data_IF_500147746726
#
_entry.id   IF_500147746726
#
_cell.length_a   1.000
_cell.length_b   1.000
_cell.length_c   1.000
_cell.angle_alpha   90.00
_cell.angle_beta   90.00
_cell.angle_gamma   90.00
#
_symmetry.space_group_name_H-M   'P 1'
#
loop_
_entity.id
_entity.type
_entity.pdbx_description
1 polymer ?
#
# COMPACT_ATOMS: atom_id res chain seq x y z
N UNK A 1 -17.89 1.41 -0.30
CA UNK A 1 -16.41 1.93 0.34
C UNK A 1 -16.06 3.16 -0.36
N UNK A 2 -15.76 4.69 0.40
CA UNK A 2 -15.35 5.55 -0.29
C UNK A 2 -14.07 5.38 0.09
N UNK A 3 -13.00 5.95 -1.52
CA UNK A 3 -11.74 6.62 -0.98
C UNK A 3 -12.21 8.18 -1.61
N UNK A 4 -10.59 8.63 -0.36
CA UNK A 4 -10.12 9.40 -0.35
C UNK A 4 -9.16 9.50 -1.17
N UNK A 5 -8.54 10.15 -2.10
CA UNK A 5 -7.02 10.19 -3.03
C UNK A 5 -6.26 11.04 -1.85
N UNK A 6 -4.77 10.24 -1.53
CA UNK A 6 -3.76 10.71 -0.54
C UNK A 6 -2.85 11.25 -1.68
N UNK A 7 -2.14 10.67 -2.42
CA UNK A 7 -1.65 11.13 -3.32
C UNK A 7 -1.05 9.48 -4.00
N UNK A 8 -0.22 10.10 -4.94
CA UNK A 8 0.51 9.02 -6.29
C UNK A 8 2.13 9.44 -6.41
N UNK A 9 2.83 8.79 -6.74
CA UNK A 9 4.19 8.74 -7.12
C UNK A 9 4.37 8.73 -8.83
N UNK A 10 4.87 9.82 -9.17
CA UNK A 10 5.16 10.01 -10.61
C UNK A 10 4.52 10.13 -11.29
N UNK A 11 4.77 10.61 -12.49
CA UNK A 11 3.98 10.34 -13.87
C UNK A 11 4.57 9.22 -14.50
N UNK A 12 4.27 8.62 -15.45
CA UNK A 12 3.09 8.99 -16.25
C UNK A 12 1.89 8.03 -15.43
N UNK A 13 0.65 7.89 -15.64
CA UNK A 13 -0.32 7.68 -15.56
C UNK A 13 -0.57 6.09 -14.89
N UNK A 14 1.00 5.65 -14.56
CA UNK A 14 0.31 4.23 -13.90
C UNK A 14 1.45 4.03 -12.48
N UNK A 15 1.10 5.52 -11.98
CA UNK A 15 2.01 5.42 -10.58
C UNK A 15 0.99 4.47 -9.42
N UNK A 16 2.06 4.21 -8.44
CA UNK A 16 1.90 3.56 -7.23
C UNK A 16 0.97 4.87 -6.47
N UNK A 17 -0.23 4.78 -5.55
CA UNK A 17 -0.99 5.37 -5.47
C UNK A 17 -1.70 5.45 -4.09
N UNK A 18 -2.26 6.21 -3.29
CA UNK A 18 -2.39 5.65 -1.82
C UNK A 18 -3.98 6.43 -1.81
N UNK A 19 -4.89 5.41 -1.06
CA UNK A 19 -6.59 6.38 -0.44
C UNK A 19 -6.78 6.48 0.83
N UNK A 20 -7.10 6.93 1.35
CA UNK A 20 -7.76 6.52 2.38
C UNK A 20 -9.55 5.86 2.12
N UNK A 21 -9.97 5.74 3.41
CA UNK A 21 -11.23 4.86 2.57
C UNK A 21 -11.75 5.49 4.06
N UNK A 22 -13.48 5.12 4.22
CA UNK A 22 -14.29 5.95 5.33
C UNK A 22 -14.69 4.53 6.18
N UNK A 23 -13.76 3.59 5.71
CA UNK A 23 -13.73 2.44 7.04
C UNK A 23 -12.32 2.34 7.80
N UNK A 24 -12.24 3.35 8.09
CA UNK A 24 -10.63 3.47 8.42
C UNK A 24 -9.90 2.64 8.37
N UNK A 25 -9.55 2.96 7.00
CA UNK A 25 -8.33 2.03 5.89
C UNK A 25 -7.51 2.93 5.21
N UNK A 26 -6.76 2.09 5.00
CA UNK A 26 -5.86 2.34 3.47
C UNK A 26 -5.75 1.38 2.32
N UNK A 27 -6.08 2.01 1.43
CA UNK A 27 -5.95 1.12 -0.15
C UNK A 27 -4.31 1.75 -0.73
N UNK A 28 -3.85 0.90 -0.53
CA UNK A 28 -2.32 0.74 -1.42
C UNK A 28 -1.99 0.37 -3.03
N UNK A 29 -2.64 0.80 -3.86
CA UNK A 29 -2.32 0.70 -5.36
C UNK A 29 -0.94 0.73 -5.53
N UNK A 30 -0.53 -0.28 -6.59
CA UNK A 30 1.00 -0.69 -6.68
C UNK A 30 1.45 -1.76 -7.55
N UNK A 31 2.59 -2.25 -7.76
CA UNK A 31 2.69 -2.72 -8.87
C UNK A 31 2.58 -4.36 -8.74
N UNK A 32 2.09 -5.31 -9.62
CA UNK A 32 1.78 -6.57 -8.93
C UNK A 32 3.53 -7.13 -8.48
N UNK A 33 3.45 -8.07 -7.76
CA UNK A 33 4.50 -8.63 -7.47
C UNK A 33 5.01 -10.17 -8.44
N UNK A 34 5.72 -9.82 -9.56
CA UNK A 34 6.10 -11.07 -10.48
C UNK A 34 7.44 -11.46 -9.94
N UNK A 35 8.37 -11.54 -9.09
CA UNK A 35 9.31 -12.13 -8.58
C UNK A 35 8.97 -13.28 -7.78
N UNK A 36 9.52 -14.23 -8.42
CA UNK A 36 9.29 -15.95 -7.90
C UNK A 36 10.16 -16.30 -7.03
N UNK A 37 11.33 -15.42 -6.45
CA UNK A 37 11.92 -15.48 -5.23
C UNK A 37 11.03 -15.09 -3.85
N UNK A 38 10.53 -13.65 -4.14
CA UNK A 38 9.43 -13.22 -3.45
C UNK A 38 8.47 -13.85 -3.00
N UNK A 39 7.79 -14.49 -4.46
CA UNK A 39 6.86 -15.11 -4.14
C UNK A 39 6.68 -16.22 -3.33
N UNK A 40 7.92 -16.82 -3.47
CA UNK A 40 8.05 -18.44 -2.93
C UNK A 40 8.53 -18.13 -1.42
N UNK A 41 8.66 -16.51 -1.37
CA UNK A 41 9.36 -16.41 0.09
C UNK A 41 8.57 -15.67 1.42
N UNK A 42 7.28 -15.58 0.71
CA UNK A 42 6.23 -15.08 1.28
C UNK A 42 5.02 -15.72 1.14
N UNK A 43 4.08 -16.12 2.59
CA UNK A 43 2.79 -16.75 1.95
C UNK A 43 2.18 -15.59 2.21
N UNK A 44 0.85 -15.91 1.31
CA UNK A 44 0.15 -15.28 1.33
C UNK A 44 -1.65 -16.03 0.83
N UNK A 45 -2.46 -15.49 2.16
CA UNK A 45 -3.86 -16.48 1.88
C UNK A 45 -4.87 -15.89 0.86
N UNK A 46 -5.50 -16.67 0.78
CA UNK A 46 -6.87 -16.58 -0.57
C UNK A 46 -7.21 -15.10 -0.77
N UNK A 47 -7.26 -14.47 0.70
CA UNK A 47 -8.02 -13.15 0.70
C UNK A 47 -7.17 -11.82 0.39
N UNK A 48 -5.75 -12.17 0.08
CA UNK A 48 -4.77 -11.32 0.82
C UNK A 48 -4.09 -11.61 -1.07
N UNK A 49 -3.54 -10.19 -1.43
CA UNK A 49 -2.13 -10.29 -2.27
C UNK A 49 -0.79 -9.29 -2.26
N UNK A 50 -0.04 -9.01 -3.03
CA UNK A 50 1.25 -8.26 -2.26
C UNK A 50 1.01 -7.02 -3.64
N UNK A 51 1.73 -6.13 -2.81
CA UNK A 51 1.82 -4.98 -4.02
C UNK A 51 3.29 -4.58 -4.06
N UNK A 52 4.01 -4.26 -4.84
CA UNK A 52 5.25 -3.22 -4.63
C UNK A 52 5.13 -2.00 -5.04
N UNK A 53 5.59 -1.08 -3.76
CA UNK A 53 5.63 0.19 -4.15
C UNK A 53 7.22 0.99 -3.87
N UNK A 54 7.22 2.36 -4.24
CA UNK A 54 8.29 2.96 -3.83
C UNK A 54 8.12 3.70 -2.64
N UNK A 55 9.15 3.25 -1.45
CA UNK A 55 9.28 4.24 -0.41
C UNK A 55 8.53 5.81 -0.21
N UNK A 56 9.28 6.74 -1.46
CA UNK A 56 8.32 7.94 -1.75
C UNK A 56 7.01 7.86 -1.74
N UNK A 57 6.38 7.12 -1.77
CA UNK A 57 4.84 6.67 -1.46
C UNK A 57 4.02 7.02 -0.30
N UNK A 58 5.09 6.69 0.78
CA UNK A 58 4.19 6.62 1.95
C UNK A 58 4.55 8.04 2.53
N UNK A 59 5.31 8.85 1.74
CA UNK A 59 5.09 10.57 2.27
C UNK A 59 3.58 10.87 2.16
N UNK A 60 2.51 10.43 1.31
CA UNK A 60 1.66 10.78 1.14
C UNK A 60 0.24 10.60 2.39
N UNK A 61 0.89 10.16 3.28
CA UNK A 61 0.02 9.14 4.40
C UNK A 61 -0.31 10.26 5.48
N UNK A 62 0.48 11.71 5.36
CA UNK A 62 -0.24 13.09 6.09
C UNK A 62 -1.14 13.24 5.50
N UNK A 63 -1.38 13.18 4.71
CA UNK A 63 -2.89 13.80 4.38
C UNK A 63 -3.99 12.83 4.99
N UNK A 64 -3.98 11.93 5.31
CA UNK A 64 -4.97 10.59 5.99
C UNK A 64 -3.81 11.22 7.89
N UNK A 65 -3.79 12.16 8.16
CA UNK A 65 -3.25 12.29 9.56
C UNK A 65 -2.38 11.29 9.67
N UNK A 66 -1.84 10.90 8.86
CA UNK A 66 -0.66 9.85 9.50
C UNK A 66 1.11 10.34 9.49
N UNK A 67 1.68 10.85 10.41
CA UNK A 67 2.73 11.78 10.16
C UNK A 67 3.61 11.21 10.68
N UNK A 68 4.72 11.18 10.30
CA UNK A 68 6.12 10.72 10.18
C UNK A 68 6.94 9.94 9.22
N UNK A 69 7.82 8.99 9.46
CA UNK A 69 8.65 8.02 8.51
C UNK A 69 8.32 6.93 8.57
N UNK A 70 8.48 5.83 7.84
CA UNK A 70 8.75 4.82 8.20
C UNK A 70 9.68 4.08 8.62
N UNK A 71 9.85 3.70 9.96
CA UNK A 71 10.42 3.37 10.97
C UNK A 71 10.97 1.89 11.32
N UNK A 72 9.62 1.68 10.87
CA UNK A 72 9.81 -0.06 11.46
C UNK A 72 9.13 -1.08 10.23
N UNK A 73 10.05 -1.77 9.79
CA UNK A 73 9.83 -2.48 8.63
C UNK A 73 9.44 -3.95 9.04
N UNK A 74 7.90 -3.98 9.26
CA UNK A 74 7.63 -4.40 10.07
C UNK A 74 5.88 -5.33 9.30
N UNK A 75 5.40 -6.18 9.29
CA UNK A 75 4.31 -6.55 8.23
C UNK A 75 3.23 -5.01 9.00
N UNK A 76 2.76 -4.63 7.86
CA UNK A 76 2.40 -5.35 6.86
C UNK A 76 3.70 -5.02 5.17
N UNK A 77 4.19 -4.62 5.80
CA UNK A 77 5.81 -4.16 4.92
C UNK A 77 6.43 -6.34 5.11
N UNK A 78 6.59 -6.53 4.59
CA UNK A 78 6.68 -8.13 4.58
C UNK A 78 8.32 -8.35 3.77
N UNK A 79 8.58 -7.59 3.14
CA UNK A 79 9.72 -7.41 2.43
C UNK A 79 10.63 -6.31 1.76
N UNK A 80 11.86 -5.91 1.52
CA UNK A 80 12.24 -4.84 1.04
C UNK A 80 13.26 -5.15 -0.62
N UNK A 81 12.70 -4.96 -1.40
CA UNK A 81 13.23 -5.74 -2.38
C UNK A 81 14.73 -4.58 -2.62
N UNK A 82 15.75 -5.43 -3.45
CA UNK A 82 17.35 -4.89 -4.08
C UNK A 82 16.89 -3.41 -4.45
N UNK A 83 16.16 -2.85 -4.72
CA UNK A 83 15.90 -1.30 -5.49
C UNK A 83 15.38 -0.71 -4.33
N UNK A 84 15.19 -1.44 -3.28
CA UNK A 84 15.17 -0.18 -2.05
C UNK A 84 13.21 -0.56 -1.89
N UNK A 85 12.25 -0.73 -2.96
CA UNK A 85 11.22 -0.78 -3.13
C UNK A 85 10.12 -1.68 -1.57
N UNK A 86 9.04 -1.31 -1.14
CA UNK A 86 8.24 -2.28 -0.25
C UNK A 86 7.46 -3.23 -0.97
N UNK A 87 7.40 -4.39 -0.49
CA UNK A 87 6.05 -5.21 -1.01
C UNK A 87 5.71 -5.24 0.46
N UNK A 88 4.27 -4.93 -0.04
CA UNK A 88 3.16 -4.61 1.23
C UNK A 88 2.19 -6.20 1.01
N UNK A 89 1.47 -6.28 2.11
CA UNK A 89 0.66 -7.26 2.01
C UNK A 89 -0.75 -7.26 2.44
N UNK A 90 -2.15 -7.18 1.73
CA UNK A 90 -3.00 -6.55 2.49
C UNK A 90 -4.30 -7.60 2.01
N UNK A 91 -5.27 -7.00 2.43
CA UNK A 91 -6.67 -7.70 1.97
C UNK A 91 -6.68 -7.14 0.42
N UNK A 92 -6.89 -8.50 -0.23
CA UNK A 92 -7.83 -7.69 -1.38
C UNK A 92 -8.50 -7.27 -1.53
N UNK A 93 -8.83 -5.80 -2.24
CA UNK A 93 -10.28 -5.13 -2.51
C UNK A 93 -10.92 -5.35 -3.26
N UNK A 94 -12.25 -5.51 -3.00
CA UNK A 94 -13.27 -7.01 -3.77
C UNK A 94 -14.35 -5.75 -3.57
N UNK A 95 -14.39 -4.95 -3.45
CA UNK A 95 -15.60 -3.86 -3.33
C UNK A 95 -15.88 -3.28 -4.77
N UNK A 96 -16.69 -3.03 -5.64
CA UNK A 96 -16.75 -2.45 -6.68
C UNK A 96 -17.23 -1.31 -6.70
N UNK A 97 -17.74 -0.50 -5.39
CA UNK A 97 -17.79 0.77 -5.81
C UNK A 97 -16.08 1.69 -5.69
N UNK A 98 -15.35 0.90 -4.68
CA UNK A 98 -13.94 1.55 -4.59
C UNK A 98 -13.10 1.19 -5.81
N UNK A 99 -13.36 0.19 -6.24
CA UNK A 99 -12.46 -0.05 -7.39
C UNK A 99 -13.05 0.64 -8.68
N UNK A 100 -14.38 1.19 -9.33
CA UNK A 100 -14.62 2.11 -9.67
C UNK A 100 -14.19 3.27 -9.97
N UNK A 101 -13.47 4.23 -8.65
CA UNK A 101 -12.94 5.53 -8.40
C UNK A 101 -11.61 5.09 -8.21
N UNK A 102 -11.00 3.94 -9.02
CA UNK A 102 -9.35 3.69 -9.36
C UNK A 102 -9.17 3.47 -10.67
N UNK A 103 -7.80 4.07 -11.17
CA UNK A 103 -7.64 3.51 -12.43
C UNK A 103 -6.53 2.54 -11.83
N UNK A 104 -6.55 1.22 -12.52
CA UNK A 104 -5.57 0.21 -11.90
C UNK A 104 -5.43 -0.35 -13.27
N UNK A 105 -3.87 0.20 -14.10
CA UNK A 105 -3.66 -0.74 -15.28
C UNK A 105 -3.08 -2.10 -14.85
N UNK A 106 -3.15 -2.87 -16.11
CA UNK A 106 -3.08 -4.36 -15.69
C UNK A 106 -2.01 -4.86 -15.53
N UNK A 107 -0.97 -4.00 -14.77
CA UNK A 107 0.66 -4.78 -14.56
C UNK A 107 0.34 -3.68 -12.72
N UNK A 108 -0.65 -3.65 -12.04
CA UNK A 108 -0.77 -2.92 -11.00
C UNK A 108 -2.54 -3.61 -10.16
N UNK A 109 -2.16 -3.94 -9.08
CA UNK A 109 -3.28 -4.06 -7.86
C UNK A 109 -3.13 -3.49 -7.05
N UNK A 110 -4.15 -3.59 -5.85
CA UNK A 110 -4.67 -2.69 -4.51
C UNK A 110 -4.89 -3.83 -3.49
N UNK A 111 -4.07 -3.17 -2.08
CA UNK A 111 -4.31 -3.80 -1.22
C UNK A 111 -5.21 -3.02 -0.27
N UNK A 112 -6.12 -3.57 0.90
CA UNK A 112 -6.73 -2.93 2.00
C UNK A 112 -5.67 -2.89 3.60
N UNK A 113 -5.51 -2.18 4.04
CA UNK A 113 -4.52 -2.10 5.24
C UNK A 113 -5.56 -1.35 6.35
N UNK A 114 -5.51 -1.87 7.22
CA UNK A 114 -5.96 -0.62 8.74
C UNK A 114 -5.37 -0.41 9.02
N UNK A 115 -5.50 1.02 8.76
CA UNK A 115 -4.90 2.23 9.86
C UNK A 115 -3.75 1.95 10.72
N UNK A 116 -4.78 1.08 11.97
CA UNK A 116 -3.59 1.07 12.62
C UNK A 116 -2.00 0.21 12.61
N UNK A 117 -2.12 -0.64 11.65
CA UNK A 117 -1.20 -1.39 11.00
C UNK A 117 -0.29 -0.54 10.06
N UNK A 118 -0.98 0.48 9.47
CA UNK A 118 -0.08 1.17 8.97
C UNK A 118 0.76 2.49 10.20
N UNK A 119 -0.20 2.76 10.83
CA UNK A 119 0.13 3.91 11.63
C UNK A 119 1.39 2.84 12.20
N UNK A 120 1.61 1.72 13.01
CA UNK A 120 2.60 1.10 13.35
C UNK A 120 3.70 0.82 12.69
N UNK A 121 3.69 1.33 11.49
CA UNK A 121 4.94 1.58 10.19
C UNK A 121 5.76 2.81 10.56
N UNK A 122 4.96 3.80 10.92
CA UNK A 122 5.67 5.21 11.05
C UNK A 122 6.19 5.29 13.03
N UNK A 123 7.13 5.69 13.20
CA UNK A 123 7.87 5.93 14.24
C UNK A 123 6.97 7.26 15.58
N UNK A 124 6.43 6.33 16.41
CA UNK A 124 5.90 7.24 17.54
C UNK A 124 6.76 8.60 17.59
N UNK A 125 5.83 9.77 17.30
CA UNK A 125 6.85 11.16 18.05
C UNK A 125 6.40 11.48 19.05
N UNK A 126 6.80 11.66 20.20
CA UNK A 126 6.36 12.05 21.47
C UNK A 126 7.24 13.46 21.58
N UNK A 127 6.77 14.70 20.94
CA UNK A 127 7.45 15.54 20.98
C UNK A 127 8.02 16.32 22.35
#
# INVERSE_FOLDING_TARGET
MRLTFLGKESVPDQSPTLYATDGDSIVVQGWIVIDAQILAAITVSDQETLVEVPPKLMVHLVEAGIVGDIVNLISPIVHVAQNGNYIIRGKRVTDRAALSQMNIPDHETCVELSRSAVVALVGAKFG
#
